data_IF_095738327299
#
_entry.id   IF_095738327299
#
_cell.length_a   1.000
_cell.length_b   1.000
_cell.length_c   1.000
_cell.angle_alpha   90.00
_cell.angle_beta   90.00
_cell.angle_gamma   90.00
#
_symmetry.space_group_name_H-M   'P 1'
#
loop_
_entity.id
_entity.type
_entity.pdbx_description
1 polymer ?
#
# COMPACT_ATOMS: atom_id res chain seq x y z
N UNK A 1 9.44 28.45 -23.07
CA UNK A 1 10.26 27.87 -24.78
C UNK A 1 9.17 28.39 -25.84
N UNK A 2 10.18 28.20 -26.93
CA UNK A 2 9.38 28.02 -28.55
C UNK A 2 8.60 26.86 -28.96
N UNK A 3 9.35 25.98 -28.40
CA UNK A 3 8.05 24.55 -28.63
C UNK A 3 7.36 24.52 -27.22
N UNK A 4 6.25 25.80 -26.67
CA UNK A 4 5.49 25.63 -25.90
C UNK A 4 5.88 25.14 -24.23
N UNK A 5 6.85 24.32 -24.19
CA UNK A 5 7.51 23.97 -22.84
C UNK A 5 7.46 25.11 -21.68
N UNK A 6 6.72 24.74 -20.94
CA UNK A 6 6.73 25.41 -19.29
C UNK A 6 7.92 24.87 -18.47
N UNK A 7 9.11 25.87 -18.38
CA UNK A 7 10.31 25.26 -17.70
C UNK A 7 10.18 26.12 -16.35
N UNK A 8 10.21 25.81 -15.23
CA UNK A 8 10.29 25.93 -14.37
C UNK A 8 11.73 26.84 -13.97
N UNK A 9 11.27 27.91 -13.72
CA UNK A 9 12.01 28.96 -13.53
C UNK A 9 12.52 29.63 -11.81
N UNK A 10 13.45 29.78 -11.22
CA UNK A 10 13.99 30.50 -10.43
C UNK A 10 14.60 31.90 -10.69
N UNK A 11 13.80 32.61 -10.36
CA UNK A 11 13.99 34.42 -10.55
C UNK A 11 14.78 34.85 -9.41
N UNK A 12 15.62 35.58 -9.73
CA UNK A 12 16.17 36.43 -8.83
C UNK A 12 16.58 38.10 -9.14
N UNK A 13 16.06 38.82 -8.22
CA UNK A 13 15.85 40.43 -8.92
C UNK A 13 16.89 40.89 -7.62
N UNK A 14 18.25 41.20 -8.48
CA UNK A 14 18.85 42.10 -7.56
C UNK A 14 18.88 43.55 -7.66
N UNK A 15 19.21 44.75 -7.24
CA UNK A 15 18.77 46.07 -7.27
C UNK A 15 20.58 46.49 -7.28
N UNK A 16 20.72 47.05 -8.45
CA UNK A 16 22.56 47.64 -8.39
C UNK A 16 22.24 49.50 -8.07
N UNK A 17 22.91 49.65 -7.25
CA UNK A 17 23.05 51.40 -6.81
C UNK A 17 24.35 51.92 -7.27
N UNK A 18 24.91 53.18 -7.88
CA UNK A 18 25.88 53.92 -8.03
C UNK A 18 26.33 54.19 -6.43
N UNK A 19 27.52 54.79 -6.76
CA UNK A 19 28.15 55.18 -5.24
C UNK A 19 27.49 56.28 -4.83
N UNK A 20 26.77 56.81 -4.61
CA UNK A 20 26.13 57.86 -4.46
C UNK A 20 24.19 56.79 -3.94
N UNK A 21 24.05 55.71 -3.97
CA UNK A 21 23.24 55.22 -3.72
C UNK A 21 21.98 55.28 -4.68
N UNK A 22 22.27 55.81 -5.68
CA UNK A 22 21.36 55.99 -6.79
C UNK A 22 20.89 54.49 -6.71
N UNK A 23 19.88 54.08 -7.76
CA UNK A 23 19.27 52.76 -8.26
C UNK A 23 19.39 52.78 -9.69
N UNK A 24 20.93 51.94 -10.17
CA UNK A 24 21.09 52.11 -11.44
C UNK A 24 20.24 51.09 -12.66
N UNK A 25 20.07 49.94 -11.81
CA UNK A 25 20.00 48.63 -12.73
C UNK A 25 19.63 47.55 -11.91
N UNK A 26 18.47 46.78 -12.53
CA UNK A 26 18.09 45.44 -12.27
C UNK A 26 18.61 44.63 -12.32
N UNK A 27 19.22 43.26 -11.48
CA UNK A 27 19.85 42.34 -12.49
C UNK A 27 19.12 40.93 -12.17
N UNK A 28 18.61 40.54 -13.32
CA UNK A 28 17.51 39.28 -13.08
C UNK A 28 18.69 38.05 -13.41
N UNK A 29 18.88 37.23 -12.43
CA UNK A 29 19.08 35.96 -12.91
C UNK A 29 18.01 35.04 -12.73
N UNK A 30 17.81 34.13 -14.17
CA UNK A 30 17.18 33.00 -13.78
C UNK A 30 17.81 31.64 -13.69
N UNK A 31 17.42 30.37 -13.34
CA UNK A 31 17.84 29.34 -13.07
C UNK A 31 16.68 28.26 -13.39
N UNK A 32 17.03 27.42 -13.89
CA UNK A 32 16.27 26.28 -14.79
C UNK A 32 16.29 25.60 -13.32
N UNK A 33 15.33 25.49 -13.11
CA UNK A 33 15.08 24.35 -11.63
C UNK A 33 14.27 23.22 -12.25
N UNK A 34 14.25 22.89 -13.43
CA UNK A 34 13.34 21.17 -13.76
C UNK A 34 14.24 20.23 -13.40
N UNK A 35 15.41 19.76 -13.57
CA UNK A 35 16.21 18.98 -12.80
C UNK A 35 16.02 18.83 -10.96
N UNK A 36 15.63 19.87 -10.16
CA UNK A 36 15.12 19.84 -9.52
C UNK A 36 14.40 19.75 -8.61
N UNK A 37 13.32 20.13 -9.43
CA UNK A 37 12.04 19.91 -9.75
C UNK A 37 11.79 18.25 -9.48
N UNK A 38 12.28 17.96 -10.99
CA UNK A 38 12.27 16.19 -11.12
C UNK A 38 12.72 15.10 -9.85
N UNK A 39 13.39 15.70 -9.42
CA UNK A 39 14.38 14.69 -8.59
C UNK A 39 13.58 15.01 -7.19
N UNK A 40 12.88 16.41 -6.78
CA UNK A 40 12.15 16.24 -5.33
C UNK A 40 11.20 15.72 -5.84
N UNK A 41 10.31 15.82 -6.72
CA UNK A 41 9.32 14.62 -7.50
C UNK A 41 9.33 12.86 -7.48
N UNK A 42 10.48 12.78 -7.66
CA UNK A 42 11.13 11.32 -7.52
C UNK A 42 11.21 10.87 -5.79
N UNK A 43 11.98 11.96 -5.20
CA UNK A 43 11.84 11.57 -3.85
C UNK A 43 10.29 11.42 -3.38
N UNK A 44 9.90 12.50 -3.55
CA UNK A 44 8.56 12.13 -2.85
C UNK A 44 7.49 11.06 -3.39
N UNK A 45 7.71 10.69 -4.54
CA UNK A 45 7.12 9.17 -4.87
C UNK A 45 7.55 8.48 -4.17
N UNK A 46 9.12 7.48 -4.18
CA UNK A 46 9.67 6.77 -3.50
C UNK A 46 9.73 7.22 -2.03
N UNK A 47 9.08 7.91 -1.04
CA UNK A 47 8.96 7.62 0.39
C UNK A 47 7.62 7.72 0.20
N UNK A 48 6.10 7.56 -0.65
CA UNK A 48 5.06 7.49 -0.49
C UNK A 48 4.76 5.93 -0.96
N UNK A 49 5.54 5.74 -1.86
CA UNK A 49 5.39 4.21 -3.10
C UNK A 49 6.10 3.44 -3.26
N UNK A 50 5.71 2.25 -3.24
CA UNK A 50 6.27 0.88 -2.96
C UNK A 50 7.17 0.85 -4.91
N UNK A 51 8.63 0.61 -4.46
CA UNK A 51 9.27 0.56 -5.24
C UNK A 51 9.11 -0.18 -6.86
N UNK A 52 8.81 -1.47 -6.23
CA UNK A 52 8.52 -2.31 -7.51
C UNK A 52 6.98 -2.80 -7.90
N UNK A 53 5.76 -2.15 -7.32
CA UNK A 53 5.10 -2.28 -7.72
C UNK A 53 3.78 -0.95 -7.91
N UNK A 54 4.71 0.00 -7.48
CA UNK A 54 4.40 1.50 -7.32
C UNK A 54 2.84 1.66 -7.36
N UNK A 55 2.64 0.82 -6.23
CA UNK A 55 1.56 0.55 -5.14
C UNK A 55 1.51 1.90 -4.41
N UNK A 56 0.91 2.32 -3.27
CA UNK A 56 1.05 2.73 -2.26
C UNK A 56 1.72 2.54 -1.04
N UNK A 57 3.03 2.88 -0.61
CA UNK A 57 3.67 1.92 0.48
C UNK A 57 2.59 2.08 1.92
N UNK A 58 3.35 1.70 3.10
CA UNK A 58 3.11 1.59 4.14
C UNK A 58 2.84 2.85 5.35
N UNK A 59 3.48 3.77 4.69
CA UNK A 59 3.25 5.31 5.15
C UNK A 59 2.44 6.11 4.42
N UNK A 60 2.14 5.66 3.10
CA UNK A 60 1.28 6.57 2.49
C UNK A 60 -0.23 5.88 2.67
N UNK A 61 0.40 4.49 3.13
CA UNK A 61 -1.44 3.90 3.18
C UNK A 61 -1.60 4.28 4.75
N UNK A 62 -0.68 4.33 5.57
CA UNK A 62 -1.32 4.83 6.77
C UNK A 62 -1.59 5.88 7.23
N UNK A 63 -1.18 7.25 6.50
CA UNK A 63 -1.87 8.52 6.49
C UNK A 63 -3.11 8.55 5.72
N UNK A 64 -3.73 7.48 4.67
CA UNK A 64 -4.92 7.93 4.36
C UNK A 64 -5.54 7.29 4.82
N UNK A 65 -5.52 5.92 5.50
CA UNK A 65 -6.16 5.37 6.39
C UNK A 65 -6.73 6.09 7.69
N UNK A 66 -5.82 7.11 8.15
CA UNK A 66 -5.98 7.90 9.68
C UNK A 66 -7.35 9.15 9.18
N UNK A 67 -6.80 9.44 7.75
CA UNK A 67 -7.85 10.26 7.43
C UNK A 67 -8.94 10.14 6.93
N UNK A 68 -8.81 8.78 6.67
CA UNK A 68 -10.69 8.20 6.10
C UNK A 68 -11.31 7.89 6.87
N UNK A 69 -10.94 7.00 8.42
CA UNK A 69 -11.67 7.00 9.77
C UNK A 69 -11.93 8.55 9.79
N UNK A 70 -11.03 9.39 10.21
CA UNK A 70 -11.60 10.72 10.95
C UNK A 70 -12.65 11.18 9.90
N UNK A 71 -12.48 11.21 8.98
CA UNK A 71 -13.77 11.38 7.91
C UNK A 71 -15.00 11.06 7.87
N UNK A 72 -14.99 9.51 8.28
CA UNK A 72 -15.96 8.24 8.60
C UNK A 72 -16.47 8.82 10.19
N UNK A 73 -15.90 9.04 10.76
CA UNK A 73 -16.49 9.52 12.13
C UNK A 73 -17.20 10.58 12.22
N UNK A 74 -16.75 11.83 11.93
CA UNK A 74 -17.81 13.16 11.17
C UNK A 74 -19.05 13.19 10.51
N UNK A 75 -18.87 12.02 9.53
CA UNK A 75 -20.01 11.75 8.64
C UNK A 75 -20.72 10.75 8.84
N UNK A 76 -20.45 9.72 9.43
CA UNK A 76 -20.99 8.94 10.21
C UNK A 76 -20.97 7.56 9.35
N UNK A 77 -19.92 7.47 8.36
CA UNK A 77 -19.61 6.27 7.29
C UNK A 77 -18.82 5.32 8.03
N UNK A 78 -19.03 3.75 7.52
CA UNK A 78 -18.65 2.88 7.70
C UNK A 78 -17.06 2.98 6.56
N UNK A 79 -16.32 2.09 6.71
CA UNK A 79 -15.32 1.65 6.15
C UNK A 79 -14.98 0.20 6.49
N UNK A 80 -14.09 -0.47 5.28
CA UNK A 80 -14.08 -2.02 5.30
C UNK A 80 -12.27 -1.98 4.98
N UNK A 81 -11.23 -2.88 5.47
CA UNK A 81 -10.17 -2.76 5.32
C UNK A 81 -9.96 -4.65 4.70
N UNK A 82 -9.27 -4.86 4.15
CA UNK A 82 -9.02 -6.32 3.41
C UNK A 82 -7.36 -6.33 3.61
N UNK A 83 -6.99 -6.92 4.65
CA UNK A 83 -5.22 -7.45 4.73
C UNK A 83 -5.13 -8.75 3.82
N UNK A 84 -4.25 -8.72 2.58
CA UNK A 84 -4.37 -9.81 1.98
C UNK A 84 -2.42 -10.61 1.92
N UNK A 85 -2.63 -11.64 1.99
CA UNK A 85 -1.12 -12.06 2.21
C UNK A 85 -0.77 -13.05 1.00
N UNK A 86 -0.08 -13.47 0.32
CA UNK A 86 0.19 -14.48 -0.79
C UNK A 86 0.51 -15.93 -0.18
N UNK A 87 -0.13 -16.73 -0.43
CA UNK A 87 -0.13 -18.03 0.21
C UNK A 87 1.52 -18.94 -0.49
N UNK A 88 2.21 -19.21 0.17
CA UNK A 88 3.54 -19.72 -0.16
C UNK A 88 4.32 -19.03 -1.13
N UNK A 89 4.23 -17.54 -1.39
CA UNK A 89 5.09 -16.82 -1.63
C UNK A 89 6.61 -17.36 -1.52
N UNK A 90 6.75 -17.25 -0.46
CA UNK A 90 8.58 -17.40 0.12
C UNK A 90 9.16 -18.76 -0.62
N UNK A 91 8.09 -20.04 -0.96
CA UNK A 91 8.39 -21.31 -1.79
C UNK A 91 9.01 -21.49 -3.62
N UNK A 92 7.86 -19.66 -4.14
CA UNK A 92 8.33 -19.13 -5.09
C UNK A 92 9.64 -18.72 -5.46
N UNK A 93 10.02 -17.73 -4.54
CA UNK A 93 11.29 -17.13 -4.60
C UNK A 93 12.61 -18.19 -4.07
N UNK A 94 11.92 -19.07 -3.28
CA UNK A 94 13.25 -20.22 -3.35
C UNK A 94 13.23 -21.51 -4.32
N UNK A 95 12.45 -21.72 -4.94
CA UNK A 95 12.31 -22.31 -5.89
C UNK A 95 12.88 -22.01 -7.46
N UNK A 96 12.18 -20.63 -7.76
CA UNK A 96 12.42 -20.14 -8.97
C UNK A 96 13.69 -18.52 -9.09
N UNK A 97 13.87 -17.88 -7.30
CA UNK A 97 14.23 -16.77 -7.68
C UNK A 97 13.71 -15.59 -7.44
N UNK A 98 14.18 -14.68 -6.81
CA UNK A 98 13.73 -13.27 -6.30
C UNK A 98 13.52 -12.00 -7.33
N UNK A 99 13.82 -12.64 -8.33
CA UNK A 99 13.78 -11.88 -9.76
C UNK A 99 11.89 -12.53 -10.54
N UNK A 100 11.94 -13.73 -10.65
CA UNK A 100 10.83 -14.18 -10.30
C UNK A 100 9.54 -13.66 -9.77
N UNK A 101 9.79 -14.02 -8.57
CA UNK A 101 9.13 -13.19 -7.08
C UNK A 101 8.64 -11.82 -7.75
N UNK A 102 9.89 -11.12 -7.88
CA UNK A 102 9.34 -9.78 -7.95
C UNK A 102 8.30 -9.66 -9.21
N UNK A 103 8.55 -9.87 -10.49
CA UNK A 103 7.88 -9.84 -11.11
C UNK A 103 6.46 -10.54 -11.42
N UNK A 104 6.08 -11.51 -10.43
CA UNK A 104 4.93 -11.96 -9.72
C UNK A 104 4.09 -11.11 -8.85
N UNK A 105 4.67 -10.22 -7.90
CA UNK A 105 3.97 -9.05 -7.28
C UNK A 105 3.80 -8.03 -8.12
N UNK A 106 4.29 -7.61 -9.14
CA UNK A 106 3.91 -6.87 -10.05
C UNK A 106 2.67 -7.72 -11.05
N UNK A 107 2.55 -8.52 -11.27
CA UNK A 107 1.36 -9.30 -12.06
C UNK A 107 0.58 -9.07 -10.88
N UNK A 108 0.65 -9.78 -9.41
CA UNK A 108 -0.51 -9.19 -8.75
C UNK A 108 -0.89 -8.03 -8.82
N UNK A 109 -0.34 -6.82 -8.00
CA UNK A 109 -0.53 -5.56 -8.14
C UNK A 109 -1.71 -4.99 -8.93
N UNK A 110 -1.20 -5.73 -10.51
CA UNK A 110 -2.28 -5.02 -11.57
C UNK A 110 -3.44 -6.38 -11.61
N UNK A 111 -3.54 -7.05 -11.41
CA UNK A 111 -4.67 -7.67 -10.96
C UNK A 111 -5.62 -7.47 -10.15
N UNK A 112 -5.03 -6.91 -8.84
CA UNK A 112 -5.61 -6.26 -7.47
C UNK A 112 -6.22 -5.20 -7.84
N UNK A 113 -5.52 -4.50 -8.61
CA UNK A 113 -5.67 -2.98 -9.16
C UNK A 113 -6.88 -2.98 -10.22
N UNK A 114 -7.29 -3.96 -10.96
CA UNK A 114 -8.14 -4.15 -11.79
C UNK A 114 -9.60 -4.27 -11.09
N UNK A 115 -9.68 -5.51 -9.86
CA UNK A 115 -10.66 -5.29 -9.02
C UNK A 115 -11.14 -4.89 -8.18
N UNK A 116 -10.10 -3.37 -7.59
CA UNK A 116 -10.58 -1.99 -6.82
C UNK A 116 -11.13 -1.22 -7.60
N UNK A 117 -11.98 -0.47 -7.06
CA UNK A 117 -12.87 0.86 -7.63
C UNK A 117 -11.60 2.08 -7.60
N UNK A 118 -11.96 2.90 -8.66
CA UNK A 118 -10.82 4.24 -8.54
C UNK A 118 -10.57 4.86 -7.24
N UNK A 119 -12.07 4.34 -6.00
CA UNK A 119 -12.12 5.40 -4.95
C UNK A 119 -11.44 5.00 -3.42
N UNK A 120 -11.45 3.38 -4.44
CA UNK A 120 -10.74 2.81 -3.10
C UNK A 120 -9.37 2.78 -3.30
N UNK A 121 -8.61 2.66 -1.76
CA UNK A 121 -7.16 2.64 -2.00
C UNK A 121 -6.40 1.03 -1.69
N UNK A 122 -6.10 0.53 -3.11
CA UNK A 122 -5.02 -0.76 -2.96
C UNK A 122 -3.39 -0.13 -2.32
N UNK A 123 -2.88 -0.53 -1.48
CA UNK A 123 -1.31 -0.88 -1.29
C UNK A 123 -0.84 -1.95 -1.20
N UNK A 124 0.44 -2.04 -0.97
CA UNK A 124 1.73 -2.80 -0.63
C UNK A 124 2.44 -2.31 0.66
N UNK A 125 2.11 -3.16 1.93
CA UNK A 125 2.77 -3.08 3.00
C UNK A 125 4.70 -3.29 3.08
N UNK A 126 4.48 -4.42 2.12
CA UNK A 126 6.09 -5.15 2.20
C UNK A 126 5.84 -6.43 1.96
N UNK A 127 6.97 -7.28 1.58
CA UNK A 127 6.95 -8.60 1.08
C UNK A 127 6.06 -8.94 0.23
N UNK A 128 5.06 -9.75 0.68
CA UNK A 128 3.88 -10.16 0.12
C UNK A 128 2.70 -10.04 0.52
N UNK A 129 2.25 -8.90 1.37
CA UNK A 129 1.50 -8.38 2.01
C UNK A 129 0.55 -6.97 1.41
N UNK A 130 -0.31 -7.00 0.90
CA UNK A 130 -1.41 -5.96 0.00
C UNK A 130 -2.69 -5.41 0.97
N UNK A 131 -2.95 -4.72 1.16
CA UNK A 131 -4.56 -3.93 1.32
C UNK A 131 -5.30 -3.26 0.63
N UNK A 132 -6.22 -3.42 1.13
CA UNK A 132 -7.47 -2.62 0.16
C UNK A 132 -7.92 -2.22 1.12
N UNK A 133 -8.52 -0.52 1.31
CA UNK A 133 -9.20 0.57 1.50
C UNK A 133 -10.65 0.73 0.99
N UNK A 134 -11.46 0.20 1.34
CA UNK A 134 -12.76 0.16 0.80
C UNK A 134 -13.26 1.60 1.56
N UNK A 135 -13.80 2.76 0.68
CA UNK A 135 -14.08 3.86 1.15
C UNK A 135 -15.51 3.79 0.66
N UNK A 136 -16.27 4.68 1.70
CA UNK A 136 -17.71 5.47 1.86
C UNK A 136 -18.64 3.99 2.07
N UNK A 137 -19.47 3.57 3.03
CA UNK A 137 -20.29 2.74 3.01
C UNK A 137 -20.22 1.26 2.55
N UNK A 138 -19.18 1.17 3.01
CA UNK A 138 -18.72 -0.24 2.99
C UNK A 138 -19.20 -1.33 4.50
N UNK A 139 -19.50 -2.30 3.88
CA UNK A 139 -20.24 -3.60 4.75
C UNK A 139 -19.31 -4.56 4.69
N UNK A 140 -19.56 -5.21 6.13
CA UNK A 140 -19.22 -6.92 5.88
C UNK A 140 -19.57 -7.84 4.65
N UNK A 141 -20.52 -7.40 4.20
CA UNK A 141 -20.95 -8.12 2.93
C UNK A 141 -20.08 -7.36 1.67
N UNK A 142 -20.01 -6.16 1.43
CA UNK A 142 -19.58 -5.84 0.52
C UNK A 142 -17.69 -6.08 0.27
N UNK A 143 -17.21 -6.09 1.49
CA UNK A 143 -16.00 -6.33 1.68
C UNK A 143 -15.55 -7.99 1.23
N UNK A 144 -16.43 -8.61 1.61
CA UNK A 144 -16.52 -10.19 1.67
C UNK A 144 -16.87 -10.15 -0.07
N UNK A 145 -17.93 -9.62 -0.61
CA UNK A 145 -17.88 -10.11 -2.26
C UNK A 145 -16.76 -9.39 -3.04
N UNK A 146 -15.87 -8.19 -1.83
CA UNK A 146 -14.56 -7.73 -3.10
C UNK A 146 -13.47 -8.87 -2.55
N UNK A 147 -13.43 -9.82 -1.50
CA UNK A 147 -12.72 -11.01 -0.71
C UNK A 147 -12.95 -12.08 -1.92
N UNK A 148 -14.28 -12.40 -2.44
CA UNK A 148 -14.77 -13.58 -3.29
C UNK A 148 -14.22 -13.14 -4.32
N UNK A 149 -14.46 -11.94 -4.95
CA UNK A 149 -13.39 -12.04 -6.53
C UNK A 149 -12.05 -11.79 -6.59
N UNK A 150 -11.23 -11.42 -5.27
CA UNK A 150 -9.79 -11.45 -5.48
C UNK A 150 -9.67 -12.63 -5.41
N UNK A 151 -9.99 -13.75 -4.32
CA UNK A 151 -9.95 -15.12 -4.65
C UNK A 151 -10.30 -16.07 -5.85
N UNK A 152 -11.54 -15.94 -6.51
CA UNK A 152 -11.78 -16.20 -8.05
C UNK A 152 -10.71 -15.95 -9.03
N UNK A 153 -10.48 -14.60 -8.83
CA UNK A 153 -9.38 -14.17 -9.75
C UNK A 153 -8.38 -14.70 -9.64
N UNK A 154 -7.55 -15.31 -8.27
CA UNK A 154 -6.02 -15.76 -8.10
C UNK A 154 -5.93 -17.59 -8.03
N UNK A 155 -7.34 -17.75 -8.36
CA UNK A 155 -7.32 -19.37 -9.42
C UNK A 155 -7.07 -19.23 -10.71
N UNK A 156 -6.92 -18.25 -11.64
CA UNK A 156 -6.15 -18.30 -12.88
C UNK A 156 -4.66 -18.15 -12.32
N UNK A 157 -3.84 -18.41 -13.48
CA UNK A 157 -2.52 -18.31 -13.67
C UNK A 157 -1.92 -17.24 -13.96
N UNK A 158 -0.83 -16.51 -13.34
CA UNK A 158 0.17 -15.30 -13.19
C UNK A 158 0.97 -15.77 -14.29
N UNK A 159 0.89 -15.47 -15.52
CA UNK A 159 2.17 -15.35 -16.58
C UNK A 159 3.24 -14.37 -16.17
N UNK A 160 4.33 -15.34 -15.91
CA UNK A 160 5.64 -14.53 -15.38
C UNK A 160 6.70 -15.06 -16.07
N UNK A 161 7.53 -14.29 -16.96
CA UNK A 161 8.60 -14.59 -18.12
C UNK A 161 7.67 -16.09 -18.58
N UNK A 162 6.87 -15.59 -19.57
CA UNK A 162 6.25 -17.06 -19.90
C UNK A 162 5.99 -18.46 -19.91
N UNK A 163 6.23 -18.30 -17.82
CA UNK A 163 5.88 -19.37 -16.89
C UNK A 163 4.13 -19.08 -16.52
N UNK A 164 3.44 -20.10 -16.57
CA UNK A 164 2.22 -19.91 -16.00
C UNK A 164 2.55 -20.26 -14.72
N UNK A 165 2.16 -19.41 -13.38
CA UNK A 165 2.12 -19.82 -11.92
C UNK A 165 0.98 -19.27 -11.30
N UNK A 166 0.50 -20.51 -10.42
CA UNK A 166 -0.64 -20.49 -9.64
C UNK A 166 0.04 -20.38 -8.62
N UNK A 167 -0.83 -19.20 -7.73
CA UNK A 167 -0.33 -18.71 -6.00
C UNK A 167 -2.02 -18.43 -5.59
N UNK A 168 -2.31 -18.92 -4.26
CA UNK A 168 -3.54 -18.70 -3.30
C UNK A 168 -3.12 -17.28 -2.58
N UNK A 169 -4.30 -16.96 -2.43
CA UNK A 169 -4.46 -15.82 -1.02
C UNK A 169 -5.33 -15.54 -0.04
N UNK A 170 -4.94 -15.62 1.43
CA UNK A 170 -5.46 -15.32 2.41
C UNK A 170 -5.68 -14.20 2.52
N UNK A 171 -7.29 -13.22 2.93
CA UNK A 171 -7.54 -12.06 3.29
C UNK A 171 -8.03 -12.26 4.58
N UNK A 172 -7.96 -11.46 5.47
CA UNK A 172 -8.31 -10.84 6.83
C UNK A 172 -9.13 -9.75 6.57
N UNK A 173 -10.29 -9.13 7.07
CA UNK A 173 -11.63 -8.40 6.51
C UNK A 173 -11.96 -7.86 8.02
N UNK A 174 -11.96 -6.69 8.18
CA UNK A 174 -12.26 -5.74 9.63
C UNK A 174 -13.37 -4.42 8.61
N UNK A 175 -14.40 -3.74 9.42
CA UNK A 175 -15.26 -3.13 9.20
C UNK A 175 -14.86 -1.74 10.57
N UNK A 176 -14.90 -0.16 10.18
CA UNK A 176 -14.71 0.19 10.90
C UNK A 176 -16.11 1.39 10.93
N UNK A 177 -16.62 1.15 12.00
CA UNK A 177 -16.02 0.89 13.42
C UNK A 177 -15.95 -0.21 14.21
N UNK A 178 -16.76 -0.90 14.18
CA UNK A 178 -17.45 -2.29 14.78
C UNK A 178 -16.17 -3.54 14.72
N UNK A 179 -15.12 -2.97 14.29
CA UNK A 179 -13.92 -3.89 14.15
C UNK A 179 -12.65 -3.28 14.76
N UNK A 180 -12.84 -2.05 14.96
CA UNK A 180 -11.86 -1.36 15.64
C UNK A 180 -12.03 0.09 15.59
N UNK A 181 -11.46 1.39 16.68
CA UNK A 181 -12.16 2.50 16.67
C UNK A 181 -10.98 3.62 15.96
N UNK A 182 -10.08 2.47 15.28
CA UNK A 182 -8.53 3.24 15.26
C UNK A 182 -8.32 2.41 14.25
N UNK A 183 -6.79 3.14 13.01
CA UNK A 183 -5.64 2.62 12.20
C UNK A 183 -5.61 1.10 12.60
N UNK A 184 -4.91 1.48 14.16
CA UNK A 184 -3.82 0.30 14.81
C UNK A 184 -4.78 -0.60 15.02
N UNK A 185 -6.03 -0.29 15.28
CA UNK A 185 -6.80 -1.59 15.96
C UNK A 185 -7.36 -2.18 14.90
N UNK A 186 -8.17 -1.43 13.79
CA UNK A 186 -8.33 -2.04 12.70
C UNK A 186 -7.21 -3.33 11.55
N UNK A 187 -5.78 -2.48 11.43
CA UNK A 187 -5.24 -3.13 11.18
C UNK A 187 -4.71 -4.30 11.92
N UNK A 188 -4.01 -4.22 12.99
CA UNK A 188 -4.02 -5.74 13.71
C UNK A 188 -5.22 -6.75 13.43
N UNK A 189 -6.55 -6.63 14.02
CA UNK A 189 -7.55 -7.25 13.39
C UNK A 189 -7.64 -7.69 12.26
N UNK A 190 -7.70 -6.95 11.32
CA UNK A 190 -7.53 -7.72 9.76
C UNK A 190 -6.27 -8.54 9.88
N UNK A 191 -5.42 -8.26 10.03
CA UNK A 191 -4.22 -8.88 9.99
C UNK A 191 -4.00 -10.33 11.10
N UNK A 192 -5.22 -10.18 11.57
CA UNK A 192 -5.35 -11.54 12.94
C UNK A 192 -6.34 -12.77 12.26
N UNK A 193 -7.54 -11.53 11.41
CA UNK A 193 -8.37 -12.53 10.35
C UNK A 193 -7.63 -13.17 9.51
N UNK A 194 -6.70 -12.43 9.21
CA UNK A 194 -6.16 -13.18 7.49
C UNK A 194 -4.94 -14.40 7.99
N UNK A 195 -4.77 -14.19 9.22
CA UNK A 195 -3.84 -15.64 9.85
C UNK A 195 -4.51 -16.65 9.82
N UNK A 196 -6.02 -16.44 10.49
CA UNK A 196 -6.73 -18.07 10.17
C UNK A 196 -7.21 -17.94 9.42
N UNK A 197 -7.90 -16.92 8.16
CA UNK A 197 -7.43 -17.77 6.53
C UNK A 197 -6.16 -18.87 6.48
N UNK A 198 -5.33 -18.29 6.55
CA UNK A 198 -3.94 -18.97 6.70
C UNK A 198 -4.56 -20.31 7.12
N UNK A 199 -4.70 -20.68 8.65
CA UNK A 199 -5.68 -21.77 9.64
C UNK A 199 -6.34 -22.61 9.19
N UNK A 200 -7.29 -22.11 8.72
CA UNK A 200 -8.33 -22.48 8.00
C UNK A 200 -8.23 -23.53 6.90
N UNK A 201 -6.85 -23.27 6.17
CA UNK A 201 -6.79 -24.16 4.73
C UNK A 201 -6.24 -23.11 3.69
N UNK A 202 -6.19 -22.13 4.03
CA UNK A 202 -5.73 -20.89 2.72
C UNK A 202 -6.76 -20.79 1.72
N UNK A 203 -6.12 -20.12 0.56
CA UNK A 203 -7.11 -19.55 -0.65
C UNK A 203 -8.67 -19.30 -0.23
N UNK A 204 -8.62 -18.11 0.60
CA UNK A 204 -9.78 -17.66 1.07
C UNK A 204 -9.74 -16.38 1.99
N UNK A 205 -10.87 -16.32 2.61
CA UNK A 205 -11.27 -14.81 3.47
C UNK A 205 -11.83 -15.28 5.22
N UNK A 206 -11.69 -14.71 6.15
CA UNK A 206 -12.28 -14.64 6.82
C UNK A 206 -12.49 -13.24 7.70
N UNK A 207 -13.63 -12.80 8.19
CA UNK A 207 -13.76 -11.52 8.97
C UNK A 207 -13.63 -11.55 10.54
N UNK A 208 -12.88 -10.58 10.73
CA UNK A 208 -12.71 -10.49 12.28
C UNK A 208 -13.98 -10.57 12.73
N UNK A 209 -13.60 -11.31 13.94
CA UNK A 209 -14.72 -11.61 15.35
C UNK A 209 -13.75 -11.69 16.20
N UNK A 210 -14.53 -11.10 17.66
CA UNK A 210 -13.46 -10.68 18.29
C UNK A 210 -13.60 -11.86 19.78
N UNK A 211 -14.69 -12.87 19.22
CA UNK A 211 -14.78 -14.18 20.20
C UNK A 211 -13.62 -14.97 19.50
N UNK A 212 -13.38 -14.74 18.84
CA UNK A 212 -12.20 -15.80 18.22
C UNK A 212 -10.74 -15.22 18.28
N UNK A 213 -10.93 -13.66 18.96
CA UNK A 213 -9.58 -12.80 19.10
C UNK A 213 -8.63 -13.92 19.64
N UNK A 214 -9.10 -14.46 21.39
CA UNK A 214 -8.03 -15.09 22.30
C UNK A 214 -7.24 -15.92 21.92
N UNK A 215 -7.88 -16.92 21.59
CA UNK A 215 -6.93 -18.40 20.87
C UNK A 215 -6.05 -18.39 20.19
N UNK A 216 -6.22 -17.20 19.28
CA UNK A 216 -4.92 -16.81 17.93
C UNK A 216 -3.82 -15.90 18.51
N UNK A 217 -4.46 -15.17 19.74
CA UNK A 217 -3.37 -14.13 19.97
C UNK A 217 -2.24 -14.97 20.47
N UNK A 218 -2.44 -15.65 21.03
CA UNK A 218 -1.10 -16.82 21.82
C UNK A 218 -0.35 -17.21 20.65
N UNK A 219 -0.87 -17.97 19.65
CA UNK A 219 -1.05 -18.88 18.93
C UNK A 219 0.27 -17.78 17.73
N UNK A 220 -0.02 -16.29 17.24
CA UNK A 220 0.50 -15.29 16.65
C UNK A 220 1.73 -14.71 17.42
N UNK A 221 1.46 -14.46 18.82
CA UNK A 221 2.42 -13.87 19.68
C UNK A 221 4.13 -15.44 19.59
N UNK A 222 3.70 -16.36 19.23
CA UNK A 222 4.74 -17.48 19.71
C UNK A 222 5.14 -17.42 18.17
N UNK A 223 4.42 -17.59 17.26
CA UNK A 223 5.20 -17.73 15.61
C UNK A 223 6.23 -16.00 15.25
N UNK A 224 5.79 -15.42 15.83
CA UNK A 224 6.30 -13.83 15.50
C UNK A 224 7.81 -14.10 16.44
N UNK A 225 7.45 -14.20 17.80
CA UNK A 225 8.79 -14.70 18.73
C UNK A 225 9.43 -15.69 18.18
N UNK A 226 9.18 -17.00 17.94
CA UNK A 226 9.75 -17.85 16.76
C UNK A 226 10.50 -16.96 15.26
N UNK A 227 10.06 -16.93 14.60
CA UNK A 227 10.31 -15.69 13.39
C UNK A 227 11.23 -14.60 13.48
N UNK A 228 11.17 -14.21 14.69
CA UNK A 228 11.89 -12.85 15.43
C UNK A 228 13.72 -13.86 15.73
N UNK A 229 13.63 -14.76 16.91
CA UNK A 229 14.77 -15.43 17.10
C UNK A 229 15.22 -16.35 16.14
N UNK A 230 14.54 -16.94 14.97
CA UNK A 230 15.23 -17.23 13.90
C UNK A 230 16.21 -16.60 13.11
N UNK A 231 15.91 -15.43 12.97
CA UNK A 231 16.42 -13.95 12.53
C UNK A 231 17.37 -13.66 13.10
N UNK A 232 17.38 -13.65 14.40
CA UNK A 232 18.45 -12.69 15.40
C UNK A 232 19.75 -13.60 15.64
N UNK A 233 18.90 -15.28 15.02
CA UNK A 233 20.45 -16.26 15.80
C UNK A 233 21.05 -16.57 14.74
N UNK A 234 21.18 -15.90 13.77
CA UNK A 234 21.85 -16.95 12.48
C UNK A 234 22.66 -15.59 12.16
#
# INVERSE_FOLDING_TARGET
>A
TRDGRILPLLQTVSEVRDSHGVLTHHIAVMTDISSIKETQSRLDFLAHHDVLTELPNRLLFSDRLHHVIERAQREGHTIALLFIDLDHFKNINDSLGHQVGDQLLIEVAQRLRSLVRRSDTLARLGGDEFVVLMENHASHATAAGLADKVVAAFKQSFLVNGIDLFIGCSIGITVYPEDGADAVTLLKNADTAMYRAKDAGRDGHVRYNAELSEATRSKIELDHALRAAVRDGG
#
